data_IF_994040552012
#
_entry.id   IF_994040552012
#
_cell.length_a   1.000
_cell.length_b   1.000
_cell.length_c   1.000
_cell.angle_alpha   90.00
_cell.angle_beta   90.00
_cell.angle_gamma   90.00
#
_symmetry.space_group_name_H-M   'P 1'
#
loop_
_entity.id
_entity.type
_entity.pdbx_description
1 polymer ?
#
# COMPACT_ATOMS: atom_id res chain seq x y z
N UNK A 1 7.51 2.93 -19.42
CA UNK A 1 8.28 4.06 -18.57
C UNK A 1 8.87 3.80 -18.05
N UNK A 2 10.35 4.44 -17.94
CA UNK A 2 11.46 4.44 -16.86
C UNK A 2 11.00 4.68 -15.58
N UNK A 3 11.84 3.47 -14.89
CA UNK A 3 11.80 3.91 -13.48
C UNK A 3 12.87 5.06 -12.95
N UNK A 4 12.56 6.08 -12.02
CA UNK A 4 13.01 7.21 -11.60
C UNK A 4 13.29 6.90 -10.35
N UNK A 5 14.46 6.86 -10.14
CA UNK A 5 15.14 6.76 -8.98
C UNK A 5 15.43 8.09 -8.19
N UNK A 6 15.46 8.50 -7.10
CA UNK A 6 15.88 9.86 -6.55
C UNK A 6 17.03 9.40 -5.21
N UNK A 7 18.20 9.80 -5.45
CA UNK A 7 19.03 9.41 -4.33
C UNK A 7 19.70 10.69 -3.67
N UNK A 8 19.83 10.65 -2.73
CA UNK A 8 19.93 11.66 -1.54
C UNK A 8 21.12 10.98 -0.47
N UNK A 9 22.24 11.76 -0.30
CA UNK A 9 23.60 11.20 0.29
C UNK A 9 24.46 12.42 -0.15
N UNK A 10 24.84 13.21 1.47
CA UNK A 10 25.73 13.85 1.07
C UNK A 10 27.43 13.84 0.40
N UNK A 11 27.50 12.63 0.39
CA UNK A 11 29.00 12.25 -0.69
C UNK A 11 28.80 12.16 -2.24
N UNK A 12 28.92 13.14 -2.44
CA UNK A 12 29.18 13.39 -4.20
C UNK A 12 29.53 12.11 -4.79
N UNK A 13 30.71 11.68 -4.78
CA UNK A 13 30.93 10.36 -5.09
C UNK A 13 30.31 9.27 -5.08
N UNK A 14 29.40 9.29 -3.86
CA UNK A 14 28.48 8.20 -3.80
C UNK A 14 27.56 8.04 -4.87
N UNK A 15 26.99 9.54 -5.19
CA UNK A 15 25.94 10.26 -5.89
C UNK A 15 26.27 9.61 -7.35
N UNK A 16 27.55 10.17 -7.48
CA UNK A 16 28.26 10.17 -9.20
C UNK A 16 28.13 8.33 -9.76
N UNK A 17 28.57 7.55 -8.81
CA UNK A 17 28.63 6.29 -8.93
C UNK A 17 27.54 5.13 -8.91
N UNK A 18 26.25 5.71 -7.85
CA UNK A 18 25.25 4.76 -8.06
C UNK A 18 24.79 5.52 -9.46
N UNK A 19 24.68 6.66 -9.35
CA UNK A 19 24.08 7.22 -10.95
C UNK A 19 24.46 6.69 -12.19
N UNK A 20 25.56 6.53 -12.17
CA UNK A 20 26.13 5.66 -13.42
C UNK A 20 25.21 4.15 -13.51
N UNK A 21 25.61 3.79 -12.05
CA UNK A 21 25.44 2.56 -12.11
C UNK A 21 24.45 2.00 -12.68
N UNK A 22 23.09 2.45 -12.08
CA UNK A 22 21.70 2.51 -12.18
C UNK A 22 21.32 3.10 -13.62
N UNK A 23 21.77 4.00 -14.31
CA UNK A 23 21.53 4.60 -15.27
C UNK A 23 22.14 3.74 -16.43
N UNK A 24 23.70 2.57 -16.54
CA UNK A 24 23.48 1.53 -16.72
C UNK A 24 22.80 -0.09 -17.06
N UNK A 25 21.71 0.18 -15.98
CA UNK A 25 20.94 -0.88 -15.97
C UNK A 25 19.17 -0.62 -16.11
N UNK A 26 19.72 0.93 -16.78
CA UNK A 26 18.11 1.40 -17.56
C UNK A 26 17.29 2.26 -16.93
N UNK A 27 17.96 2.67 -15.60
CA UNK A 27 16.95 3.37 -14.32
C UNK A 27 17.31 4.90 -15.41
N UNK A 28 16.30 5.92 -14.28
CA UNK A 28 16.26 7.13 -14.71
C UNK A 28 16.72 7.82 -12.93
N UNK A 29 17.57 8.61 -13.27
CA UNK A 29 18.16 8.42 -11.82
C UNK A 29 18.72 10.03 -11.76
N UNK A 30 17.85 10.86 -10.47
CA UNK A 30 18.35 12.31 -9.71
C UNK A 30 18.51 12.18 -8.71
N UNK A 31 19.77 12.99 -8.50
CA UNK A 31 20.55 13.03 -7.23
C UNK A 31 20.93 14.25 -6.84
N UNK A 32 21.11 14.00 -5.22
CA UNK A 32 20.77 15.31 -4.46
C UNK A 32 21.79 15.32 -3.17
N UNK A 33 22.92 15.75 -2.95
CA UNK A 33 23.52 16.22 -2.00
C UNK A 33 23.14 17.42 -0.73
N UNK A 34 21.61 17.47 -0.77
CA UNK A 34 21.18 18.67 0.08
C UNK A 34 19.92 17.84 0.12
N UNK A 35 19.47 17.25 1.23
CA UNK A 35 18.22 16.45 1.77
C UNK A 35 16.66 18.06 1.42
N UNK A 36 17.32 19.37 1.83
CA UNK A 36 16.04 20.45 1.67
C UNK A 36 16.24 20.36 -0.15
N UNK A 37 16.80 20.63 -0.68
CA UNK A 37 16.52 20.45 -2.21
C UNK A 37 15.81 19.48 -2.54
N UNK A 38 16.19 18.62 -2.55
CA UNK A 38 15.50 16.96 -2.72
C UNK A 38 13.94 17.12 -2.08
N UNK A 39 13.65 17.69 -1.03
CA UNK A 39 11.88 17.73 -0.76
C UNK A 39 11.65 18.65 -1.76
N UNK A 40 12.40 19.95 -1.99
CA UNK A 40 11.64 21.58 -3.14
C UNK A 40 11.46 20.52 -4.24
N UNK A 41 11.91 19.93 -5.11
CA UNK A 41 12.21 19.32 -5.64
C UNK A 41 10.97 18.10 -5.72
N UNK A 42 10.95 17.35 -4.62
CA UNK A 42 9.85 16.37 -5.02
C UNK A 42 8.52 16.81 -5.38
N UNK A 43 8.78 18.00 -4.33
CA UNK A 43 7.06 18.61 -4.01
C UNK A 43 6.51 18.48 -4.99
N UNK A 44 7.28 18.84 -6.30
CA UNK A 44 6.81 18.98 -7.90
C UNK A 44 6.68 17.63 -8.73
N UNK A 45 8.28 16.82 -8.62
CA UNK A 45 8.14 15.57 -9.45
C UNK A 45 8.42 15.04 -8.50
N UNK A 46 7.88 13.77 -7.82
CA UNK A 46 8.02 12.92 -6.94
C UNK A 46 8.66 11.77 -7.75
N UNK A 47 10.44 10.68 -7.49
CA UNK A 47 10.15 9.57 -7.59
C UNK A 47 9.36 8.57 -7.60
N UNK A 48 9.97 7.17 -8.03
CA UNK A 48 9.54 6.05 -7.97
C UNK A 48 9.81 5.43 -6.60
N UNK A 49 11.15 5.28 -6.54
CA UNK A 49 11.97 4.95 -5.38
C UNK A 49 12.71 5.96 -5.22
N UNK A 50 12.98 6.17 -3.53
CA UNK A 50 14.10 6.75 -3.12
C UNK A 50 15.12 6.38 -2.35
N UNK A 51 16.06 6.39 -2.89
CA UNK A 51 17.73 6.10 -2.28
C UNK A 51 18.11 6.82 -0.96
N UNK A 52 18.28 6.63 -0.21
CA UNK A 52 18.42 7.80 0.87
C UNK A 52 19.78 7.42 2.19
N UNK A 53 20.71 8.30 2.04
CA UNK A 53 21.46 7.88 3.23
C UNK A 53 20.57 8.15 4.53
N UNK A 54 21.38 7.47 5.70
CA UNK A 54 20.65 7.58 6.89
C UNK A 54 21.73 8.99 8.11
N UNK A 55 23.11 9.02 7.41
CA UNK A 55 23.56 10.35 8.29
C UNK A 55 24.03 11.14 6.92
N UNK A 56 23.22 12.40 7.17
CA UNK A 56 23.38 13.63 6.36
C UNK A 56 23.55 15.17 7.00
N UNK A 57 24.09 16.00 7.34
CA UNK A 57 24.56 17.08 8.11
C UNK A 57 22.91 17.62 7.98
N UNK A 58 22.68 18.67 8.78
CA UNK A 58 21.03 18.91 8.87
C UNK A 58 19.40 18.26 8.81
N UNK A 59 19.82 17.06 8.40
CA UNK A 59 18.74 16.25 8.53
C UNK A 59 18.53 14.50 8.16
N UNK A 60 18.56 14.53 9.35
CA UNK A 60 18.33 12.61 9.02
C UNK A 60 18.11 12.28 8.16
N UNK A 61 18.33 10.85 7.43
CA UNK A 61 17.75 10.10 6.30
C UNK A 61 16.16 9.87 6.62
N UNK A 62 15.95 9.48 8.03
CA UNK A 62 14.32 9.24 8.53
C UNK A 62 13.61 10.44 8.45
N UNK A 63 14.49 11.82 9.40
CA UNK A 63 13.49 12.61 8.76
C UNK A 63 13.41 13.36 8.03
N UNK A 64 14.49 12.94 6.78
CA UNK A 64 13.89 13.66 5.50
C UNK A 64 12.59 12.74 4.57
N UNK A 65 12.79 11.26 5.01
CA UNK A 65 11.68 10.49 4.70
C UNK A 65 10.32 10.73 5.30
N UNK A 66 10.06 11.35 6.62
CA UNK A 66 8.80 11.28 7.17
C UNK A 66 8.56 12.76 6.79
N UNK A 67 9.45 13.96 6.47
CA UNK A 67 8.57 15.03 5.66
C UNK A 67 8.15 14.55 3.92
N UNK A 68 8.95 13.95 3.41
CA UNK A 68 8.52 13.24 2.23
C UNK A 68 7.36 13.00 2.05
N UNK A 69 6.81 12.05 3.13
CA UNK A 69 5.46 11.07 3.47
C UNK A 69 4.46 12.22 3.37
N UNK A 70 4.86 13.46 4.56
CA UNK A 70 3.96 14.19 4.40
C UNK A 70 3.35 15.12 3.63
N UNK A 71 4.93 15.33 2.94
CA UNK A 71 4.36 16.82 1.87
C UNK A 71 3.69 15.55 0.89
N UNK A 72 4.30 14.05 0.63
CA UNK A 72 3.48 13.78 -0.53
C UNK A 72 1.65 13.41 -0.28
N UNK A 73 1.26 13.40 1.19
CA UNK A 73 0.45 12.95 1.55
C UNK A 73 0.15 11.37 1.37
N UNK A 74 1.39 10.93 1.24
CA UNK A 74 1.20 9.27 1.68
C UNK A 74 1.47 8.53 3.05
N UNK A 75 1.30 7.49 3.61
CA UNK A 75 1.79 7.07 4.44
C UNK A 75 3.28 6.82 4.46
N UNK A 76 3.42 6.07 3.26
CA UNK A 76 4.87 5.77 3.06
C UNK A 76 5.34 5.56 1.50
N UNK A 77 6.12 5.89 0.74
CA UNK A 77 6.71 5.90 -0.43
C UNK A 77 7.96 4.67 -0.86
N UNK A 78 7.88 4.66 -1.41
CA UNK A 78 9.36 3.41 -1.74
C UNK A 78 10.66 3.89 -1.26
N UNK A 79 10.85 3.56 -0.12
CA UNK A 79 12.50 4.02 -0.16
C UNK A 79 12.93 2.93 0.43
N UNK A 80 14.83 3.04 0.11
CA UNK A 80 16.03 2.02 0.89
C UNK A 80 16.74 2.88 1.20
N UNK A 81 17.10 2.45 2.31
CA UNK A 81 18.27 3.52 3.33
C UNK A 81 19.63 2.67 3.56
N UNK A 82 20.51 3.74 3.08
CA UNK A 82 21.76 3.20 3.46
C UNK A 82 22.54 3.50 5.13
N UNK A 83 22.92 2.81 5.54
CA UNK A 83 23.14 2.82 6.93
C UNK A 83 24.66 2.49 7.59
N UNK A 84 25.60 2.71 7.88
CA UNK A 84 26.59 2.36 9.00
C UNK A 84 26.73 1.04 9.54
N UNK A 85 27.66 0.50 9.84
CA UNK A 85 27.17 -0.56 10.84
C UNK A 85 26.85 -0.20 12.40
N UNK A 86 27.04 0.83 12.49
CA UNK A 86 27.34 1.31 14.29
C UNK A 86 25.81 1.64 14.74
N UNK A 87 24.81 1.69 14.27
CA UNK A 87 23.66 2.55 14.33
C UNK A 87 22.40 1.62 15.37
N UNK A 88 22.28 2.60 16.48
CA UNK A 88 21.12 2.13 17.40
C UNK A 88 19.67 2.42 16.70
N UNK A 89 19.79 2.96 15.70
CA UNK A 89 18.51 3.63 15.02
C UNK A 89 18.02 1.96 13.40
N UNK A 90 18.77 1.26 13.80
CA UNK A 90 18.34 -0.08 13.06
C UNK A 90 17.25 -0.81 14.27
N UNK A 91 17.18 -0.62 15.21
CA UNK A 91 15.90 -1.32 16.11
C UNK A 91 14.65 -0.34 15.33
N UNK A 92 14.85 0.82 15.37
CA UNK A 92 13.45 1.81 15.26
C UNK A 92 12.94 1.27 13.57
N UNK A 93 13.77 1.35 12.72
CA UNK A 93 13.71 0.51 11.40
C UNK A 93 13.66 -0.79 11.33
N UNK A 94 13.64 -1.79 11.94
CA UNK A 94 12.91 -3.23 12.37
C UNK A 94 11.78 -3.19 13.08
N UNK A 95 11.40 -1.89 13.41
CA UNK A 95 10.01 -1.88 13.82
C UNK A 95 9.37 -0.77 13.51
N UNK A 96 10.04 -0.11 12.52
CA UNK A 96 8.94 0.41 11.23
C UNK A 96 8.72 -0.30 10.16
N UNK A 97 7.74 -0.58 9.30
CA UNK A 97 7.71 -0.86 8.21
C UNK A 97 7.53 -0.45 7.40
N UNK A 98 8.79 1.15 7.29
CA UNK A 98 9.04 1.97 6.80
C UNK A 98 9.63 2.03 5.35
N UNK A 99 10.38 0.82 4.84
CA UNK A 99 11.22 0.17 3.61
C UNK A 99 12.31 -0.51 4.18
N UNK A 100 13.09 -0.71 3.30
CA UNK A 100 14.35 -2.00 3.38
C UNK A 100 15.42 -0.97 4.03
N UNK A 101 16.69 -1.88 4.37
CA UNK A 101 18.36 -1.15 4.29
C UNK A 101 19.65 -1.66 4.06
N UNK A 102 20.01 -1.10 3.34
CA UNK A 102 21.56 -1.62 3.08
C UNK A 102 22.68 -1.10 4.03
N UNK A 103 23.33 -1.91 4.69
CA UNK A 103 24.74 -1.52 5.12
C UNK A 103 25.67 -1.21 4.28
N UNK A 104 26.43 -0.09 4.64
CA UNK A 104 27.75 0.32 4.32
C UNK A 104 28.90 -0.41 4.60
N UNK A 105 29.87 -1.04 3.88
CA UNK A 105 30.22 -0.85 2.38
C UNK A 105 29.30 -2.04 2.03
N UNK A 106 28.10 -1.60 0.97
CA UNK A 106 27.77 -3.06 0.28
C UNK A 106 28.26 -2.72 -1.64
N UNK A 107 27.82 -4.13 -1.89
CA UNK A 107 27.93 -4.12 -3.10
C UNK A 107 26.71 -3.84 -4.41
N UNK A 108 26.61 -3.04 -5.54
CA UNK A 108 25.79 -2.85 -6.14
C UNK A 108 24.67 -3.55 -6.66
N UNK A 109 25.09 -5.01 -6.72
CA UNK A 109 24.12 -6.13 -7.18
C UNK A 109 23.33 -6.62 -5.67
N UNK A 110 23.85 -6.21 -4.45
CA UNK A 110 22.80 -6.14 -3.04
C UNK A 110 21.69 -5.03 -3.26
N UNK A 111 22.39 -3.85 -3.30
CA UNK A 111 21.56 -2.72 -3.90
C UNK A 111 20.58 -2.78 -4.81
N UNK A 112 20.82 -3.05 -5.99
CA UNK A 112 19.62 -3.07 -7.12
C UNK A 112 18.59 -4.57 -6.84
N UNK A 113 19.11 -5.37 -5.82
CA UNK A 113 17.89 -6.50 -5.84
C UNK A 113 17.14 -6.33 -4.21
N UNK A 114 17.71 -5.52 -3.48
CA UNK A 114 16.60 -4.68 -2.30
C UNK A 114 15.73 -3.87 -2.48
N UNK A 115 16.36 -2.67 -3.96
CA UNK A 115 15.24 -1.82 -4.30
C UNK A 115 14.48 -2.19 -5.81
N UNK A 116 15.01 -3.00 -5.95
CA UNK A 116 13.59 -3.91 -6.99
C UNK A 116 12.33 -4.51 -6.25
N UNK A 117 13.31 -5.44 -4.71
CA UNK A 117 12.72 -5.73 -3.68
C UNK A 117 11.31 -5.10 -3.10
N UNK A 118 11.77 -3.86 -2.78
CA UNK A 118 10.63 -2.08 -2.37
C UNK A 118 10.25 -2.05 -3.91
N UNK A 119 10.44 -1.60 -4.74
CA UNK A 119 9.39 -1.89 -5.54
C UNK A 119 8.33 -2.56 -5.73
N UNK A 120 8.78 -3.63 -6.20
CA UNK A 120 7.59 -4.44 -6.52
C UNK A 120 6.56 -4.72 -5.60
N UNK A 121 6.83 -4.55 -4.07
CA UNK A 121 6.33 -4.52 -2.89
C UNK A 121 5.44 -3.69 -2.68
N UNK A 122 5.77 -2.49 -3.14
CA UNK A 122 5.05 -0.86 -3.23
C UNK A 122 3.90 -1.36 -4.31
N UNK A 123 4.09 -1.95 -5.62
CA UNK A 123 3.53 -1.91 -6.76
C UNK A 123 3.05 -3.31 -6.70
N UNK A 124 2.65 -4.28 -6.04
CA UNK A 124 1.83 -5.17 -5.76
C UNK A 124 0.69 -4.33 -4.86
N UNK A 125 1.32 -3.48 -3.65
CA UNK A 125 0.33 -2.85 -2.90
C UNK A 125 -0.50 -1.78 -3.73
N UNK A 126 0.30 -1.37 -4.74
CA UNK A 126 -1.15 -0.37 -5.53
C UNK A 126 -1.50 -1.10 -6.68
N UNK A 127 -1.61 -2.02 -7.00
CA UNK A 127 -2.31 -3.24 -7.74
C UNK A 127 -3.08 -3.66 -6.59
N UNK A 128 -3.25 -4.04 -5.45
CA UNK A 128 -4.01 -4.79 -4.20
C UNK A 128 -4.74 -3.27 -4.48
N UNK A 129 -4.60 -2.41 -4.05
CA UNK A 129 -5.65 -1.26 -3.87
C UNK A 129 -7.28 -1.33 -4.95
N UNK A 130 -7.18 -1.48 -6.23
CA UNK A 130 -7.90 -1.69 -7.43
C UNK A 130 -8.00 -3.50 -7.65
N UNK A 131 -9.14 -3.64 -6.84
CA UNK A 131 -9.32 -5.24 -7.94
C UNK A 131 -10.92 -5.45 -8.29
N UNK A 132 -10.57 -6.24 -9.17
CA UNK A 132 -12.01 -6.99 -10.17
C UNK A 132 -12.43 -8.57 -9.34
N UNK A 133 -13.03 -8.62 -9.12
CA UNK A 133 -14.24 -9.96 -8.83
C UNK A 133 -15.39 -9.92 -9.26
N UNK A 134 -15.13 -10.45 -10.89
CA UNK A 134 -16.25 -10.72 -11.90
C UNK A 134 -16.78 -9.28 -11.95
N UNK A 135 -17.96 -8.99 -11.47
CA UNK A 135 -18.82 -7.58 -11.85
C UNK A 135 -18.32 -6.65 -10.85
N UNK A 136 -17.57 -6.80 -9.76
CA UNK A 136 -17.37 -6.19 -8.54
C UNK A 136 -16.47 -5.69 -8.75
N UNK A 137 -15.99 -4.27 -9.05
CA UNK A 137 -14.68 -3.38 -9.01
C UNK A 137 -14.40 -3.23 -7.54
N UNK A 138 -13.60 -2.92 -6.77
CA UNK A 138 -13.57 -2.25 -5.65
C UNK A 138 -12.12 -1.32 -5.37
N UNK A 139 -12.31 0.15 -5.46
CA UNK A 139 -10.93 0.59 -4.92
C UNK A 139 -10.62 0.99 -3.71
N UNK A 140 -9.83 0.92 -3.38
CA UNK A 140 -9.22 1.02 -1.66
C UNK A 140 -9.01 2.66 -1.46
N UNK A 141 -8.58 2.81 -2.34
CA UNK A 141 -7.65 4.70 -1.81
C UNK A 141 -9.10 5.53 -2.42
N UNK A 142 -9.99 5.10 -3.02
CA UNK A 142 -10.81 5.90 -3.45
C UNK A 142 -12.80 5.42 -2.12
N UNK A 143 -12.11 4.16 -1.55
CA UNK A 143 -13.62 3.79 -0.80
C UNK A 143 -14.87 3.58 -1.81
N UNK A 144 -14.21 3.24 -3.02
CA UNK A 144 -14.93 3.23 -4.12
C UNK A 144 -15.23 1.74 -4.75
N UNK A 145 -16.72 1.35 -4.49
CA UNK A 145 -17.48 0.06 -5.36
C UNK A 145 -17.99 0.17 -6.33
N UNK A 146 -18.24 -0.27 -7.05
CA UNK A 146 -18.99 -0.32 -8.03
C UNK A 146 -19.15 -2.14 -8.48
N UNK A 147 -20.56 -2.01 -8.71
CA UNK A 147 -21.07 -3.15 -9.60
C UNK A 147 -22.17 -3.50 -10.60
N UNK A 148 -21.82 -4.67 -11.62
CA UNK A 148 -21.88 -4.28 -13.19
C UNK A 148 -22.09 -2.54 -13.33
N UNK A 149 -20.46 -1.85 -12.81
CA UNK A 149 -20.51 -0.56 -13.48
C UNK A 149 -21.03 0.54 -12.95
N UNK A 150 -21.99 0.35 -12.06
CA UNK A 150 -22.92 1.13 -10.92
C UNK A 150 -22.20 1.47 -10.21
N UNK A 151 -21.87 3.24 -9.39
CA UNK A 151 -21.56 2.89 -8.38
C UNK A 151 -22.35 2.65 -7.23
N UNK A 152 -21.60 2.25 -6.36
CA UNK A 152 -22.37 1.46 -4.76
C UNK A 152 -21.85 2.66 -3.96
N UNK A 153 -22.94 3.68 -3.25
CA UNK A 153 -21.83 4.38 -1.67
C UNK A 153 -22.27 2.80 -0.77
N UNK A 154 -20.62 3.22 -0.27
CA UNK A 154 -20.92 2.38 0.94
C UNK A 154 -19.96 3.28 2.30
N UNK A 155 -20.24 3.42 3.44
CA UNK A 155 -19.45 3.16 4.59
C UNK A 155 -18.44 2.99 4.56
N UNK A 156 -16.93 3.56 5.10
CA UNK A 156 -15.75 2.58 4.96
C UNK A 156 -16.58 1.31 6.05
N UNK A 157 -16.73 1.46 6.72
CA UNK A 157 -17.26 0.04 7.69
C UNK A 157 -17.49 -0.72 6.75
N UNK A 158 -18.50 -0.39 5.78
CA UNK A 158 -19.29 -1.36 4.85
C UNK A 158 -18.20 -2.03 3.73
N UNK A 159 -17.67 -0.69 3.06
CA UNK A 159 -16.52 -0.92 2.06
C UNK A 159 -15.13 -2.14 3.33
N UNK A 160 -15.02 -2.18 3.88
CA UNK A 160 -13.81 -2.94 4.57
C UNK A 160 -14.29 -4.36 5.17
N UNK A 161 -15.84 -4.24 4.96
CA UNK A 161 -16.28 -5.77 5.68
C UNK A 161 -16.53 -6.26 4.00
N UNK A 162 -17.07 -5.81 3.06
CA UNK A 162 -16.94 -6.03 1.44
C UNK A 162 -15.41 -6.64 0.74
N UNK A 163 -14.67 -5.46 1.16
CA UNK A 163 -12.91 -5.44 0.67
C UNK A 163 -12.79 -7.44 1.57
N UNK A 164 -12.74 -7.43 2.63
CA UNK A 164 -12.11 -8.84 3.16
C UNK A 164 -12.84 -9.58 2.46
N UNK A 165 -14.22 -10.11 2.49
CA UNK A 165 -15.03 -11.28 2.02
C UNK A 165 -14.56 -11.55 0.44
N UNK A 166 -14.62 -10.28 -0.09
CA UNK A 166 -13.99 -9.87 -1.57
C UNK A 166 -12.84 -10.32 -2.29
N UNK A 167 -11.94 -10.32 -1.43
CA UNK A 167 -10.55 -10.57 -1.27
C UNK A 167 -10.23 -12.06 -1.54
N UNK A 168 -11.09 -12.49 -0.43
CA UNK A 168 -10.82 -14.40 -0.15
C UNK A 168 -12.31 -14.65 -0.69
N UNK A 169 -12.91 -14.91 -1.90
CA UNK A 169 -14.11 -15.45 -2.53
C UNK A 169 -14.17 -16.91 -1.91
N UNK A 170 -15.36 -17.27 -1.85
CA UNK A 170 -15.65 -18.62 -0.71
C UNK A 170 -15.31 -18.90 -0.11
N UNK A 171 -14.50 -17.79 1.20
CA UNK A 171 -13.98 -18.22 2.35
C UNK A 171 -15.19 -17.88 3.45
N UNK A 172 -15.36 -18.67 4.34
CA UNK A 172 -16.49 -17.99 5.13
C UNK A 172 -15.60 -17.02 6.28
N UNK A 173 -16.06 -15.89 6.68
CA UNK A 173 -15.33 -15.39 8.14
C UNK A 173 -16.36 -15.54 8.96
N UNK A 174 -15.78 -15.83 10.14
CA UNK A 174 -16.93 -15.22 11.47
C UNK A 174 -17.11 -13.61 12.09
N UNK A 175 -17.93 -13.67 12.69
CA UNK A 175 -18.80 -12.52 12.59
C UNK A 175 -17.52 -12.01 13.73
N UNK A 176 -17.00 -12.59 14.37
CA UNK A 176 -15.28 -11.36 15.72
C UNK A 176 -14.51 -11.36 14.70
N UNK A 177 -13.96 -11.95 13.63
CA UNK A 177 -13.32 -11.67 12.30
C UNK A 177 -13.31 -10.63 11.51
N UNK A 178 -14.96 -10.11 11.34
CA UNK A 178 -15.32 -9.54 10.54
C UNK A 178 -15.30 -7.86 11.58
N UNK A 179 -15.15 -8.02 12.40
CA UNK A 179 -15.88 -7.16 13.64
C UNK A 179 -14.12 -6.73 13.49
N UNK A 180 -12.83 -7.25 14.30
CA UNK A 180 -11.79 -7.42 14.08
C UNK A 180 -11.10 -5.95 12.86
N UNK A 181 -11.83 -6.41 11.53
CA UNK A 181 -11.13 -5.91 10.59
C UNK A 181 -11.86 -4.50 10.45
N UNK A 182 -13.26 -4.41 10.94
CA UNK A 182 -13.86 -3.03 11.10
C UNK A 182 -13.03 -1.95 12.24
N UNK A 183 -12.61 -2.72 13.48
CA UNK A 183 -12.74 -1.74 14.30
C UNK A 183 -11.88 -2.01 15.10
N UNK A 184 -10.55 -3.22 14.89
CA UNK A 184 -9.14 -3.06 15.88
C UNK A 184 -9.40 -3.68 16.82
N UNK A 185 -7.96 -3.36 17.94
CA UNK A 185 -8.35 -3.80 19.16
C UNK A 185 -8.90 -2.58 20.57
N UNK A 186 -9.70 -1.59 19.76
CA UNK A 186 -10.51 -0.82 20.38
C UNK A 186 -11.94 -0.53 20.19
N UNK A 187 -12.15 -1.82 21.43
CA UNK A 187 -13.95 -2.04 21.42
C UNK A 187 -14.30 -1.28 22.49
N UNK A 188 -15.13 -0.44 22.30
CA UNK A 188 -16.48 -0.39 22.90
C UNK A 188 -17.96 -0.77 22.62
N UNK A 189 -18.51 -1.81 23.63
CA UNK A 189 -19.37 -2.58 22.60
C UNK A 189 -20.84 -2.21 22.46
N UNK A 190 -21.15 -1.39 22.34
CA UNK A 190 -22.52 -1.05 22.04
C UNK A 190 -23.84 -0.83 20.66
N UNK A 191 -22.91 -0.88 19.58
CA UNK A 191 -23.92 -0.75 18.23
C UNK A 191 -22.80 -1.53 17.28
N UNK A 192 -22.45 -2.38 17.19
CA UNK A 192 -21.87 -3.54 16.06
C UNK A 192 -22.39 -4.75 15.88
N UNK A 193 -23.13 -4.69 15.38
CA UNK A 193 -23.87 -6.35 14.96
C UNK A 193 -23.40 -6.37 13.71
N UNK A 194 -22.62 -6.92 13.20
CA UNK A 194 -22.04 -7.22 11.78
C UNK A 194 -23.24 -7.38 10.76
N UNK A 195 -24.48 -8.42 11.49
CA UNK A 195 -25.83 -8.58 10.70
C UNK A 195 -26.13 -7.36 10.23
N UNK A 196 -26.10 -6.62 11.12
CA UNK A 196 -27.06 -5.14 10.24
C UNK A 196 -26.08 -4.10 9.12
N UNK A 197 -25.10 -4.87 9.42
CA UNK A 197 -24.05 -4.30 8.20
C UNK A 197 -24.27 -5.22 6.94
N UNK A 198 -23.93 -6.43 7.02
CA UNK A 198 -24.41 -7.66 5.84
C UNK A 198 -26.05 -7.34 5.30
N UNK A 199 -26.64 -6.92 6.02
CA UNK A 199 -28.20 -6.68 6.20
C UNK A 199 -28.14 -4.71 4.77
N UNK A 200 -28.00 -4.17 5.68
CA UNK A 200 -27.51 -2.79 4.79
C UNK A 200 -26.86 -3.23 3.47
N UNK A 201 -25.55 -4.14 3.32
CA UNK A 201 -24.97 -3.86 2.23
C UNK A 201 -25.91 -4.83 1.24
N UNK A 202 -26.99 -5.80 1.25
CA UNK A 202 -27.38 -6.75 0.51
C UNK A 202 -28.32 -5.49 -0.03
N UNK A 203 -29.12 -4.36 0.81
CA UNK A 203 -30.01 -3.66 0.88
C UNK A 203 -29.26 -3.02 -0.57
N UNK A 204 -28.09 -1.80 -0.33
CA UNK A 204 -27.53 -1.43 -1.14
C UNK A 204 -27.47 -1.69 -2.91
N UNK A 205 -26.87 -3.13 -2.81
CA UNK A 205 -26.38 -4.15 -4.03
C UNK A 205 -27.94 -3.86 -4.79
N UNK A 206 -28.81 -4.68 -4.05
CA UNK A 206 -29.84 -4.78 -4.90
C UNK A 206 -30.72 -3.90 -5.14
N UNK A 207 -30.18 -2.30 -4.62
CA UNK A 207 -31.25 -1.05 -5.12
C UNK A 207 -30.30 -0.45 -6.13
N UNK A 208 -29.19 -0.89 -6.26
CA UNK A 208 -27.89 -0.34 -7.60
C UNK A 208 -28.41 -1.11 -8.90
N UNK A 209 -28.92 -2.18 -8.62
CA UNK A 209 -29.31 -2.95 -9.78
C UNK A 209 -30.45 -3.80 -9.30
N UNK A 210 -31.66 -3.48 -9.75
CA UNK A 210 -32.76 -4.08 -9.29
C UNK A 210 -33.16 -5.50 -9.95
N UNK A 211 -32.78 -4.97 -11.22
CA UNK A 211 -33.14 -6.48 -12.10
C UNK A 211 -31.56 -7.34 -12.32
N UNK A 212 -31.13 -7.27 -10.91
CA UNK A 212 -29.66 -8.26 -11.12
C UNK A 212 -30.35 -8.80 -9.82
N UNK A 213 -30.79 -10.08 -9.55
CA UNK A 213 -30.49 -10.87 -8.21
C UNK A 213 -29.10 -10.83 -7.05
N UNK A 214 -29.34 -10.18 -6.41
CA UNK A 214 -28.21 -10.44 -5.61
C UNK A 214 -27.96 -11.21 -4.62
N UNK A 215 -27.00 -11.79 -4.18
CA UNK A 215 -26.65 -13.20 -4.01
C UNK A 215 -25.41 -13.79 -3.77
N UNK A 216 -24.60 -12.41 -3.88
CA UNK A 216 -23.11 -12.77 -3.33
C UNK A 216 -22.50 -13.18 -2.40
N UNK A 217 -23.61 -11.96 -1.04
CA UNK A 217 -23.00 -12.07 0.14
C UNK A 217 -23.67 -13.77 0.46
N UNK A 218 -23.11 -14.61 1.32
CA UNK A 218 -23.93 -15.85 1.27
C UNK A 218 -23.74 -15.48 3.64
N UNK A 219 -24.82 -16.31 3.64
CA UNK A 219 -24.34 -16.46 5.51
C UNK A 219 -24.10 -18.30 5.29
N UNK A 220 -23.50 -18.67 6.19
CA UNK A 220 -22.98 -19.92 6.59
C UNK A 220 -23.47 -19.79 8.28
N UNK A 221 -24.45 -21.21 8.33
CA UNK A 221 -25.03 -20.94 9.43
C UNK A 221 -23.69 -21.39 10.56
N UNK A 222 -24.05 -20.69 11.47
CA UNK A 222 -22.55 -21.22 12.84
C UNK A 222 -21.47 -20.44 12.65
N UNK A 223 -21.45 -20.29 11.44
CA UNK A 223 -19.56 -19.46 11.17
C UNK A 223 -20.03 -18.17 10.75
N UNK A 224 -20.69 -17.30 9.96
CA UNK A 224 -20.93 -16.16 9.43
C UNK A 224 -21.43 -15.53 7.82
N UNK A 225 -19.99 -15.27 7.29
CA UNK A 225 -20.51 -14.68 5.98
C UNK A 225 -19.28 -14.82 4.91
N UNK A 226 -19.46 -15.34 3.46
CA UNK A 226 -18.61 -15.02 2.69
C UNK A 226 -19.02 -14.49 1.22
N UNK A 227 -18.09 -13.80 0.45
CA UNK A 227 -18.47 -13.72 -0.69
C UNK A 227 -18.25 -14.92 -1.56
N UNK A 228 -19.12 -15.00 -2.52
CA UNK A 228 -19.74 -15.82 -3.63
C UNK A 228 -19.25 -15.19 -5.28
N UNK A 229 -18.46 -15.24 -6.14
CA UNK A 229 -18.20 -14.58 -7.33
C UNK A 229 -19.34 -15.22 -8.33
N UNK A 230 -19.38 -14.48 -9.02
CA UNK A 230 -20.28 -15.48 -10.04
C UNK A 230 -19.70 -16.42 -10.84
N UNK A 231 -20.35 -17.99 -10.72
CA UNK A 231 -19.92 -18.56 -11.98
C UNK A 231 -19.70 -18.27 -13.09
N UNK A 232 -18.48 -17.90 -13.95
CA UNK A 232 -18.45 -18.31 -15.42
C UNK A 232 -19.18 -19.22 -15.66
N UNK A 233 -20.19 -19.12 -16.10
CA UNK A 233 -20.98 -19.99 -17.19
C UNK A 233 -20.35 -20.36 -18.40
N UNK A 234 -19.48 -21.23 -18.52
CA UNK A 234 -18.96 -21.17 -19.42
C UNK A 234 -19.85 -21.41 -20.75
N UNK A 235 -20.04 -20.64 -21.58
CA UNK A 235 -21.03 -20.58 -23.06
C UNK A 235 -20.12 -21.39 -24.00
#
# INVERSE_FOLDING_TARGET
MTTRISIIDDNESILTSLSLQFQSHGYSTITFACPQAALEHHAKQPADVYIIDMRMPKLTGFEFYRRLCEMLKKDRVPALFLTGVDNLEENALKNTTIGDYVLKPFSFNILLARMEKVLSYFKCKEENKTYKIGNLLMMEDKILCKWFGKEIELTKTEFDLLSQMARRPRVAFTRDQLLDVCYGDNYNVTDRNIDSHIKRLRKKFRKANPEIKFNRIKTHYGTGYAWTPQSISAK
#
